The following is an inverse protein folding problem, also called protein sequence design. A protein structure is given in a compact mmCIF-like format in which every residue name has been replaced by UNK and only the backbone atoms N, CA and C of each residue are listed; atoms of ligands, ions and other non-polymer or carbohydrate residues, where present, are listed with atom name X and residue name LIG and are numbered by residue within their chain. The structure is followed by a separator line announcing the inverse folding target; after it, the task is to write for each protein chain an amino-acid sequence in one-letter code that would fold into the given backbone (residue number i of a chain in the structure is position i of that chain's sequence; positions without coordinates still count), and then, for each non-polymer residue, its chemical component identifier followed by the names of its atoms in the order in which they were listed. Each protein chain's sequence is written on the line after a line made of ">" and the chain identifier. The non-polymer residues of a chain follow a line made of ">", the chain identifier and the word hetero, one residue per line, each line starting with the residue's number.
data_IF_789291739248
#
_entry.id   IF_789291739248
#
_cell.length_a   1.000
_cell.length_b   1.000
_cell.length_c   1.000
_cell.angle_alpha   90.00
_cell.angle_beta   90.00
_cell.angle_gamma   90.00
#
_symmetry.space_group_name_H-M   'P 1'
#
loop_
_entity.id
_entity.type
_entity.pdbx_description
1 polymer ?
#
# COMPACT_ATOMS: atom_id res chain seq x y z
N UNK A 1 -12.57 -11.63 3.77
CA UNK A 1 -12.80 -11.30 2.88
C UNK A 1 -11.89 -11.35 1.71
N UNK A 2 -11.50 -11.91 0.53
CA UNK A 2 -10.55 -11.74 -0.18
C UNK A 2 -10.72 -10.66 -1.51
N UNK A 3 -10.22 -9.56 -1.04
CA UNK A 3 -10.01 -8.86 -1.98
C UNK A 3 -9.95 -8.45 -3.32
N UNK A 4 -10.84 -7.82 -4.40
CA UNK A 4 -10.64 -8.09 -5.65
C UNK A 4 -8.91 -7.81 -6.03
N UNK A 5 -8.82 -8.88 -7.44
CA UNK A 5 -6.78 -8.95 -7.90
C UNK A 5 -6.89 -7.13 -8.64
N UNK A 6 -6.14 -6.80 -8.64
CA UNK A 6 -5.13 -5.38 -9.12
C UNK A 6 -5.54 -6.46 -10.82
N UNK A 7 -5.64 -5.81 -11.80
CA UNK A 7 -5.74 -6.06 -13.08
C UNK A 7 -3.94 -6.26 -13.71
N UNK A 8 -3.27 -4.93 -13.04
CA UNK A 8 -1.88 -5.15 -13.51
C UNK A 8 -1.15 -6.03 -12.31
N UNK A 9 -0.89 -7.28 -13.16
CA UNK A 9 0.17 -7.96 -11.87
C UNK A 9 1.11 -7.25 -11.41
N UNK A 10 1.95 -6.61 -11.63
CA UNK A 10 3.23 -5.98 -10.86
C UNK A 10 3.05 -5.13 -10.18
N UNK A 11 1.47 -4.89 -10.17
CA UNK A 11 0.60 -4.22 -8.79
C UNK A 11 0.56 -5.00 -7.25
N UNK A 12 -0.17 -6.07 -8.17
CA UNK A 12 -0.84 -7.25 -7.73
C UNK A 12 0.41 -8.15 -6.17
N UNK A 13 1.54 -7.99 -6.81
CA UNK A 13 2.57 -9.22 -6.31
C UNK A 13 2.76 -8.06 -5.23
N UNK A 14 3.06 -6.55 -5.55
CA UNK A 14 3.15 -5.42 -4.43
C UNK A 14 1.90 -5.67 -3.37
N UNK A 15 1.18 -5.37 -3.57
CA UNK A 15 0.05 -6.26 -3.17
C UNK A 15 -0.17 -7.06 -1.86
N UNK A 16 0.20 -8.26 -2.23
CA UNK A 16 0.43 -9.26 -1.88
C UNK A 16 1.86 -8.61 -0.59
N UNK A 17 3.15 -8.37 -1.04
CA UNK A 17 3.72 -7.71 0.03
C UNK A 17 3.34 -6.83 0.64
N UNK A 18 2.06 -6.26 0.97
CA UNK A 18 1.58 -4.76 1.39
C UNK A 18 1.01 -5.86 2.81
N UNK A 19 -0.34 -6.48 2.28
CA UNK A 19 -0.87 -7.23 3.10
C UNK A 19 -0.04 -7.91 3.83
N UNK A 20 1.15 -8.81 3.60
CA UNK A 20 1.79 -9.36 4.44
C UNK A 20 2.06 -8.91 5.30
N UNK A 21 2.37 -7.17 5.14
CA UNK A 21 3.13 -6.45 6.33
C UNK A 21 2.31 -6.26 7.17
N UNK A 22 1.60 -6.24 7.16
CA UNK A 22 -0.03 -6.09 7.90
C UNK A 22 -0.94 -4.37 7.57
N UNK A 23 -0.79 -4.35 6.39
CA UNK A 23 -1.24 -2.82 5.75
C UNK A 23 -2.90 -3.45 5.52
N UNK A 24 -3.70 -2.55 5.51
CA UNK A 24 -4.76 -3.07 5.43
C UNK A 24 -5.51 -2.43 4.23
N UNK A 25 -5.83 -3.06 2.53
CA UNK A 25 -5.95 -2.68 1.53
C UNK A 25 -7.55 -2.38 1.53
N UNK A 26 -8.19 -1.81 1.44
CA UNK A 26 -9.76 -1.55 0.83
C UNK A 26 -9.83 -1.06 -0.82
N UNK A 27 -10.46 -2.05 -1.20
CA UNK A 27 -10.82 -1.49 -2.95
C UNK A 27 -12.03 -0.78 -3.21
N UNK A 28 -11.94 0.15 -4.17
CA UNK A 28 -13.08 1.02 -4.26
C UNK A 28 -12.66 2.53 -4.63
N UNK A 29 -13.50 3.24 -5.61
CA UNK A 29 -13.14 4.57 -6.21
C UNK A 29 -13.29 4.83 -7.31
N UNK A 30 -13.69 6.10 -7.90
CA UNK A 30 -13.68 6.40 -9.09
C UNK A 30 -12.10 6.13 -9.92
N UNK A 31 -11.66 6.90 -9.45
CA UNK A 31 -10.20 7.14 -9.97
C UNK A 31 -8.92 6.30 -9.81
N UNK A 32 -9.37 5.74 -8.36
CA UNK A 32 -8.33 4.38 -7.46
C UNK A 32 -8.79 3.08 -7.85
N UNK A 33 -8.18 2.55 -8.00
CA UNK A 33 -8.92 1.34 -7.62
C UNK A 33 -8.88 0.63 -6.10
N UNK A 34 -8.58 1.32 -5.31
CA UNK A 34 -8.35 1.04 -4.14
C UNK A 34 -6.85 2.30 -3.11
N UNK A 35 -6.98 1.59 -2.06
CA UNK A 35 -6.01 2.78 -1.02
C UNK A 35 -5.99 1.38 0.13
N UNK A 36 -4.57 1.32 0.26
CA UNK A 36 -3.57 0.93 1.42
C UNK A 36 -3.44 1.79 2.67
N UNK A 37 -3.65 1.25 3.90
CA UNK A 37 -3.37 1.71 5.13
C UNK A 37 -2.60 1.37 6.37
N UNK A 38 -1.91 2.38 6.41
CA UNK A 38 -0.97 1.38 7.57
C UNK A 38 -1.21 1.44 8.78
N UNK A 39 -1.11 0.47 9.50
CA UNK A 39 -1.88 -0.60 10.64
C UNK A 39 -0.74 0.27 11.99
N UNK A 40 -0.33 1.25 11.97
CA UNK A 40 0.71 2.13 12.80
C UNK A 40 -0.02 3.26 12.94
N UNK A 41 -0.99 3.71 14.24
CA UNK A 41 -1.36 4.70 14.58
C UNK A 41 -0.36 6.03 14.99
N UNK A 42 0.46 6.60 14.67
CA UNK A 42 1.18 7.23 14.92
C UNK A 42 1.18 8.76 14.08
N UNK A 43 1.73 9.81 14.84
CA UNK A 43 1.83 11.04 14.15
C UNK A 43 2.92 11.41 13.39
N UNK A 44 4.12 10.41 13.47
CA UNK A 44 5.56 10.20 12.88
C UNK A 44 5.13 9.94 11.81
N UNK A 45 3.53 8.97 11.40
CA UNK A 45 3.68 8.48 10.17
C UNK A 45 3.90 9.71 9.05
N UNK A 46 4.29 9.11 7.89
CA UNK A 46 4.65 10.03 6.53
C UNK A 46 3.52 11.50 6.72
N UNK A 47 2.33 11.41 6.95
CA UNK A 47 1.19 13.01 7.17
C UNK A 47 0.85 13.06 8.15
N UNK A 48 1.52 12.72 9.71
CA UNK A 48 0.41 13.20 10.88
C UNK A 48 -0.95 12.30 11.39
N UNK A 49 -1.08 11.72 10.84
CA UNK A 49 -3.06 11.07 10.95
C UNK A 49 -3.11 9.82 10.70
N UNK A 50 -3.20 9.54 9.50
CA UNK A 50 -2.70 8.04 8.45
C UNK A 50 -2.53 8.15 7.61
N UNK A 51 -0.86 7.34 7.79
CA UNK A 51 -0.02 6.83 6.01
C UNK A 51 -1.43 6.14 5.21
N UNK A 52 -2.15 6.59 4.21
CA UNK A 52 -2.83 6.71 3.47
C UNK A 52 -2.55 6.77 2.12
N UNK A 53 -2.10 5.17 0.98
CA UNK A 53 -1.80 5.89 -0.39
C UNK A 53 -2.72 5.18 -0.86
N UNK A 54 -2.92 5.82 -1.96
CA UNK A 54 -4.10 5.18 -3.28
C UNK A 54 -3.41 4.41 -3.95
N UNK A 55 -3.69 3.32 -4.72
CA UNK A 55 -3.50 2.22 -5.80
C UNK A 55 -4.38 2.53 -7.40
N UNK A 56 -3.41 3.19 -8.30
CA UNK A 56 -4.61 3.58 -9.37
C UNK A 56 -5.02 2.51 -10.21
N UNK A 57 -5.93 2.18 -10.95
CA UNK A 57 -6.19 1.66 -11.86
C UNK A 57 -5.78 1.43 -13.01
N UNK A 58 -5.04 2.62 -13.28
CA UNK A 58 -4.31 2.89 -14.94
C UNK A 58 -3.52 3.45 -14.58
N UNK A 59 -1.92 3.24 -14.06
CA UNK A 59 -1.14 3.92 -14.24
C UNK A 59 -0.06 4.14 -15.36
N UNK A 60 0.11 5.16 -15.53
CA UNK A 60 1.23 5.33 -16.73
C UNK A 60 2.43 4.13 -17.10
N UNK A 61 2.82 3.78 -15.81
CA UNK A 61 3.70 2.76 -15.47
C UNK A 61 3.07 2.07 -14.41
N UNK A 62 2.71 0.32 -14.44
CA UNK A 62 2.77 -0.34 -13.39
C UNK A 62 3.38 -0.73 -12.43
N UNK A 63 4.83 -0.96 -12.90
CA UNK A 63 6.26 -1.77 -12.35
C UNK A 63 6.69 -0.46 -11.31
N UNK A 64 6.77 1.09 -12.11
CA UNK A 64 7.25 2.30 -10.84
C UNK A 64 6.11 2.32 -9.78
N UNK A 65 5.07 2.18 -10.34
CA UNK A 65 3.63 2.31 -9.37
C UNK A 65 3.89 1.34 -8.21
N UNK A 66 3.91 0.23 -8.27
CA UNK A 66 4.80 -0.70 -7.87
C UNK A 66 5.60 -0.63 -6.66
N UNK A 67 6.63 -0.30 -7.42
CA UNK A 67 8.00 0.05 -6.62
C UNK A 67 7.80 1.34 -5.77
N UNK A 68 6.89 2.12 -5.98
CA UNK A 68 6.24 3.18 -5.05
C UNK A 68 5.35 2.68 -3.89
N UNK A 69 4.62 1.58 -4.12
CA UNK A 69 4.11 1.30 -3.20
C UNK A 69 4.68 0.19 -2.09
N UNK A 70 5.73 -0.26 -2.68
CA UNK A 70 6.67 -0.97 -1.41
C UNK A 70 7.63 -0.03 -1.04
N UNK A 71 8.11 0.75 -1.62
CA UNK A 71 8.40 1.78 -0.90
C UNK A 71 8.02 1.74 0.56
N UNK A 72 6.71 2.32 0.08
CA UNK A 72 5.80 3.18 1.45
C UNK A 72 5.64 2.59 2.52
N UNK A 73 5.98 0.99 2.30
CA UNK A 73 5.70 -0.26 3.00
C UNK A 73 7.17 -0.62 3.57
N UNK A 74 8.09 -0.22 3.21
CA UNK A 74 9.47 -0.17 3.76
C UNK A 74 10.03 0.50 4.64
N UNK A 75 9.87 1.85 3.79
CA UNK A 75 10.18 2.91 4.86
C UNK A 75 9.12 3.82 5.85
N UNK A 76 8.23 2.87 6.30
CA UNK A 76 7.35 3.05 7.09
C UNK A 76 7.80 2.92 8.87
N UNK A 77 8.03 3.98 9.06
CA UNK A 77 9.37 4.25 10.31
C UNK A 77 8.98 3.80 11.62
N UNK A 78 8.08 2.45 11.15
CA UNK A 78 7.84 1.31 12.12
C UNK A 78 7.72 -0.06 12.02
N UNK A 79 8.24 -0.18 10.47
CA UNK A 79 8.67 -1.18 10.25
C UNK A 79 10.05 -2.03 10.20
N UNK A 80 10.65 -1.39 10.71
CA UNK A 80 12.54 -1.07 11.64
C UNK A 80 12.12 -1.88 12.80
N UNK A 81 10.97 -1.59 13.51
CA UNK A 81 10.89 -1.57 14.63
C UNK A 81 10.81 -3.43 15.20
N UNK A 82 10.32 -4.52 14.03
CA UNK A 82 9.81 -5.71 14.21
C UNK A 82 10.83 -6.68 14.18
N UNK A 83 12.09 -6.28 13.89
CA UNK A 83 13.11 -7.26 13.45
C UNK A 83 13.98 -7.88 14.11
N UNK A 84 13.51 -7.56 15.40
CA UNK A 84 14.10 -8.01 16.93
C UNK A 84 13.36 -9.26 17.70
#
# INVERSE_FOLDING_TARGET
>A
MSRAVHPKKDIEQVLNFVEQNGWRIEVGGSHAWGKMYCPYPNEKCRCGEFCITCIWSTPKNAMNHARQLKKVVEHCAHHEKQST
#
